data_IF_416032865576
#
_entry.id   IF_416032865576
#
_cell.length_a   1.000
_cell.length_b   1.000
_cell.length_c   1.000
_cell.angle_alpha   90.00
_cell.angle_beta   90.00
_cell.angle_gamma   90.00
#
_symmetry.space_group_name_H-M   'P 1'
#
loop_
_entity.id
_entity.type
_entity.pdbx_description
1 polymer ?
#
# COMPACT_ATOMS: atom_id res chain seq x y z
N UNK A 1 -12.37 -5.13 -28.14
CA UNK A 1 -10.82 -4.17 -28.57
C UNK A 1 -11.41 -2.74 -27.81
N UNK A 2 -10.52 -3.25 -25.91
CA UNK A 2 -10.51 -1.96 -25.26
C UNK A 2 -9.44 -1.25 -26.10
N UNK A 3 -9.81 0.06 -26.59
CA UNK A 3 -9.14 0.87 -26.90
C UNK A 3 -8.10 1.54 -25.41
N UNK A 4 -6.85 1.12 -25.43
CA UNK A 4 -5.91 0.89 -24.70
C UNK A 4 -4.59 2.34 -24.52
N UNK A 5 -5.18 3.91 -25.38
CA UNK A 5 -4.56 4.95 -25.08
C UNK A 5 -5.16 6.02 -25.15
N UNK A 6 -6.61 5.62 -24.89
CA UNK A 6 -7.53 7.23 -24.74
C UNK A 6 -8.47 7.02 -24.05
N UNK A 7 -8.84 5.99 -22.81
CA UNK A 7 -10.07 5.14 -21.93
C UNK A 7 -10.11 6.63 -20.84
N UNK A 8 -11.21 6.79 -19.83
CA UNK A 8 -11.36 7.47 -18.93
C UNK A 8 -10.48 6.60 -17.58
N UNK A 9 -10.48 5.76 -17.91
CA UNK A 9 -9.08 4.65 -16.71
C UNK A 9 -7.63 5.45 -16.66
N UNK A 10 -7.77 5.77 -17.98
CA UNK A 10 -5.77 5.94 -18.13
C UNK A 10 -6.08 7.33 -18.15
N UNK A 11 -7.28 8.25 -18.19
CA UNK A 11 -6.77 9.56 -17.62
C UNK A 11 -6.92 9.60 -16.14
N UNK A 12 -7.84 8.70 -15.90
CA UNK A 12 -7.77 8.93 -14.06
C UNK A 12 -6.54 8.69 -13.84
N UNK A 13 -5.74 7.74 -13.56
CA UNK A 13 -4.29 7.16 -13.62
C UNK A 13 -3.63 8.47 -13.99
N UNK A 14 -3.64 8.67 -14.94
CA UNK A 14 -2.35 9.82 -15.16
C UNK A 14 -2.87 10.96 -14.31
N UNK A 15 -3.73 11.35 -14.23
CA UNK A 15 -4.25 12.51 -13.27
C UNK A 15 -3.59 12.22 -12.15
N UNK A 16 -3.88 10.80 -11.21
CA UNK A 16 -3.33 10.66 -10.01
C UNK A 16 -2.14 10.41 -10.15
N UNK A 17 -1.33 9.83 -10.70
CA UNK A 17 0.11 10.02 -11.22
C UNK A 17 0.44 11.30 -11.57
N UNK A 18 -0.17 12.26 -11.97
CA UNK A 18 0.43 13.80 -11.55
C UNK A 18 0.04 14.60 -10.01
N UNK A 19 -0.60 14.24 -9.53
CA UNK A 19 -0.75 14.22 -8.14
C UNK A 19 0.18 13.68 -7.34
N UNK A 20 0.37 12.83 -7.64
CA UNK A 20 1.18 12.20 -6.66
C UNK A 20 2.90 12.55 -7.47
N UNK A 21 3.14 13.32 -7.99
CA UNK A 21 4.40 14.06 -8.46
C UNK A 21 4.75 15.09 -7.09
N UNK A 22 6.32 15.39 -6.85
CA UNK A 22 6.50 16.44 -6.15
C UNK A 22 6.73 17.37 -6.27
N UNK A 23 5.96 18.27 -7.21
CA UNK A 23 5.34 19.87 -7.00
C UNK A 23 3.85 20.03 -6.69
N UNK A 24 2.90 18.87 -6.87
CA UNK A 24 1.91 18.23 -6.19
C UNK A 24 1.32 17.79 -5.35
N UNK A 25 2.67 17.31 -4.87
CA UNK A 25 2.82 16.66 -3.04
C UNK A 25 2.58 17.55 -2.21
N UNK A 26 3.62 18.52 -2.29
CA UNK A 26 3.65 19.85 -1.36
C UNK A 26 2.15 20.32 -1.06
N UNK A 27 1.42 20.60 -2.04
CA UNK A 27 0.14 20.97 -2.02
C UNK A 27 -0.98 19.96 -1.31
N UNK A 28 -0.61 18.88 -1.25
CA UNK A 28 -1.17 18.15 -0.50
C UNK A 28 -1.10 18.15 0.63
N UNK A 29 0.43 18.03 1.10
CA UNK A 29 0.89 17.57 2.56
C UNK A 29 0.27 18.83 2.98
N UNK A 30 0.50 20.20 2.23
CA UNK A 30 -0.32 21.57 3.34
C UNK A 30 -1.28 21.30 3.68
N UNK A 31 -2.35 20.66 3.00
CA UNK A 31 -3.49 20.69 3.31
C UNK A 31 -3.93 19.80 4.25
N UNK A 32 -3.36 18.57 4.53
CA UNK A 32 -3.53 17.47 5.88
C UNK A 32 -2.79 17.83 6.89
N UNK A 33 -1.84 17.87 6.89
CA UNK A 33 -0.08 18.45 7.70
C UNK A 33 -1.13 18.77 9.18
N UNK A 34 -1.86 20.30 8.84
CA UNK A 34 -2.79 20.70 9.90
C UNK A 34 -3.46 20.03 11.14
N UNK A 35 -3.94 19.04 10.05
CA UNK A 35 -4.77 18.03 10.37
C UNK A 35 -4.75 17.01 11.09
N UNK A 36 -3.15 16.84 11.20
CA UNK A 36 -2.46 15.31 12.18
C UNK A 36 -3.02 15.84 13.56
N UNK A 37 -3.50 14.41 14.46
CA UNK A 37 -3.47 14.61 15.79
C UNK A 37 -1.95 14.77 16.18
N UNK A 38 -1.70 15.56 17.33
CA UNK A 38 -0.33 15.57 17.55
C UNK A 38 -0.06 14.13 18.14
N UNK A 39 1.33 14.05 17.81
CA UNK A 39 2.07 12.47 18.27
C UNK A 39 3.38 12.90 18.64
N UNK A 40 3.89 12.33 19.60
CA UNK A 40 5.33 12.47 19.93
C UNK A 40 6.69 12.32 19.07
N UNK A 41 6.20 11.18 18.05
CA UNK A 41 7.07 10.76 17.11
C UNK A 41 7.37 11.54 15.50
N UNK A 42 6.64 12.78 16.04
CA UNK A 42 6.38 13.41 15.02
C UNK A 42 7.53 14.60 15.50
N UNK A 43 8.20 15.00 16.75
CA UNK A 43 9.34 15.52 16.98
C UNK A 43 10.21 15.13 16.57
N UNK A 44 10.41 13.85 16.75
CA UNK A 44 11.81 12.57 16.30
C UNK A 44 12.01 12.56 14.04
N UNK A 45 10.75 12.92 13.84
CA UNK A 45 10.53 13.10 12.03
C UNK A 45 9.63 13.92 11.69
N UNK A 46 10.21 14.65 10.98
CA UNK A 46 9.47 15.60 9.91
C UNK A 46 9.24 15.02 9.13
N UNK A 47 10.26 13.91 8.71
CA UNK A 47 9.48 13.61 7.39
C UNK A 47 8.63 12.32 7.47
N UNK A 48 7.84 12.17 8.80
CA UNK A 48 6.75 11.33 9.39
C UNK A 48 5.76 11.92 9.28
N UNK A 49 5.81 13.34 9.08
CA UNK A 49 4.61 13.91 9.56
C UNK A 49 4.22 14.51 7.99
N UNK A 50 5.24 14.25 7.13
CA UNK A 50 4.86 14.73 5.60
C UNK A 50 4.05 13.24 4.80
N UNK A 51 4.65 11.91 5.26
CA UNK A 51 4.08 10.94 4.85
C UNK A 51 2.77 10.72 5.52
N UNK A 52 2.50 10.89 7.02
CA UNK A 52 1.16 11.09 7.18
C UNK A 52 -0.09 11.81 6.70
N UNK A 53 0.16 12.92 6.14
CA UNK A 53 -0.25 13.74 5.58
C UNK A 53 -0.81 13.02 4.24
N UNK A 54 0.55 12.77 3.35
CA UNK A 54 -0.09 12.10 2.47
C UNK A 54 -0.48 10.78 2.51
N UNK A 55 -0.58 10.15 3.95
CA UNK A 55 -1.31 8.75 3.71
C UNK A 55 -3.04 9.14 4.02
N UNK A 56 -3.54 10.41 5.03
CA UNK A 56 -4.81 10.85 5.33
C UNK A 56 -5.45 11.27 3.71
N UNK A 57 -4.76 11.74 2.38
CA UNK A 57 -5.01 11.97 1.55
C UNK A 57 -5.30 10.94 0.61
N UNK A 58 -4.86 9.66 0.84
CA UNK A 58 -4.60 8.17 -0.06
C UNK A 58 -5.72 7.40 0.69
N UNK A 59 -5.91 7.59 1.91
CA UNK A 59 -6.93 7.29 2.21
C UNK A 59 -8.40 7.55 2.00
N UNK A 60 -9.13 8.99 1.71
CA UNK A 60 -9.96 9.84 1.56
C UNK A 60 -9.66 9.36 -0.23
N UNK A 61 -8.78 9.07 -0.49
CA UNK A 61 -8.94 9.37 -2.12
C UNK A 61 -9.48 7.29 -1.94
N UNK A 62 -8.84 6.27 -1.26
CA UNK A 62 -9.49 4.81 -1.28
C UNK A 62 -10.83 4.95 -1.38
N UNK A 63 -11.56 5.64 -0.09
CA UNK A 63 -12.67 5.86 0.23
C UNK A 63 -13.89 6.53 -0.76
N UNK A 64 -13.41 7.30 -1.57
CA UNK A 64 -13.99 8.21 -2.90
C UNK A 64 -14.18 7.24 -3.88
N UNK A 65 -13.33 6.42 -3.83
CA UNK A 65 -12.94 5.35 -5.40
C UNK A 65 -12.90 4.05 -4.95
N UNK A 66 -13.25 3.85 -3.90
CA UNK A 66 -13.75 2.37 -3.38
C UNK A 66 -13.94 0.91 -4.15
N UNK A 67 -15.11 1.61 -5.12
CA UNK A 67 -15.84 0.67 -6.54
C UNK A 67 -14.94 0.45 -7.08
N UNK A 68 -13.82 1.28 -7.85
CA UNK A 68 -12.23 1.03 -8.46
C UNK A 68 -11.28 -0.02 -7.90
N UNK A 69 -11.79 0.06 -6.57
CA UNK A 69 -10.56 -1.11 -5.44
C UNK A 69 -11.25 -2.90 -5.98
N UNK A 70 -12.51 -2.33 -5.58
CA UNK A 70 -13.66 -3.69 -5.57
C UNK A 70 -13.79 -4.24 -7.12
N UNK A 71 -13.62 -3.43 -8.00
CA UNK A 71 -13.73 -4.01 -9.60
C UNK A 71 -12.23 -4.84 -9.90
N UNK A 72 -10.73 -4.72 -9.08
CA UNK A 72 -10.13 -5.17 -9.32
C UNK A 72 -10.59 -7.10 -8.78
N UNK A 73 -11.75 -7.49 -8.08
CA UNK A 73 -12.10 -8.98 -7.93
C UNK A 73 -12.74 -9.47 -8.92
N UNK A 74 -12.61 -8.54 -10.24
CA UNK A 74 -13.85 -9.04 -11.67
C UNK A 74 -12.85 -9.13 -12.72
N UNK A 75 -11.18 -9.16 -12.48
CA UNK A 75 -10.27 -9.12 -13.47
C UNK A 75 -10.16 -10.75 -13.22
N UNK A 76 -10.72 -10.75 -14.80
CA UNK A 76 -10.43 -12.36 -14.91
C UNK A 76 -9.26 -12.86 -15.73
N UNK A 77 -7.83 -12.18 -16.45
CA UNK A 77 -7.12 -11.99 -16.92
C UNK A 77 -5.78 -12.52 -16.20
N UNK A 78 -4.32 -12.76 -17.16
CA UNK A 78 -3.68 -13.30 -16.41
C UNK A 78 -2.80 -12.12 -15.61
N UNK A 79 -2.94 -12.29 -14.13
CA UNK A 79 -1.80 -11.05 -13.35
C UNK A 79 -0.70 -10.95 -13.96
N UNK A 80 -0.55 -9.31 -13.92
CA UNK A 80 0.74 -9.19 -13.98
C UNK A 80 1.59 -9.18 -12.47
N UNK A 81 2.73 -9.55 -12.28
CA UNK A 81 3.43 -9.45 -11.13
C UNK A 81 3.52 -8.14 -10.45
N UNK A 82 3.27 -7.40 -10.55
CA UNK A 82 3.03 -5.59 -9.93
C UNK A 82 1.79 -5.86 -9.69
N UNK A 83 0.33 -6.06 -9.96
CA UNK A 83 -0.50 -6.28 -9.39
C UNK A 83 -0.80 -7.19 -7.75
N UNK A 84 -0.23 -8.36 -8.06
CA UNK A 84 -0.16 -9.05 -7.20
C UNK A 84 0.91 -8.87 -6.20
N UNK A 85 1.82 -8.32 -6.24
CA UNK A 85 2.77 -7.32 -5.32
C UNK A 85 1.87 -6.49 -4.52
N UNK A 86 1.34 -5.66 -4.93
CA UNK A 86 0.51 -4.15 -4.72
C UNK A 86 -0.63 -5.25 -3.55
N UNK A 87 -1.50 -6.29 -4.07
CA UNK A 87 -2.14 -6.60 -3.26
C UNK A 87 -1.61 -7.55 -2.15
N UNK A 88 -0.65 -8.29 -2.58
CA UNK A 88 -0.07 -8.64 -0.85
C UNK A 88 0.48 -7.63 -0.05
N UNK A 89 0.95 -6.77 -0.43
CA UNK A 89 1.46 -5.67 0.43
C UNK A 89 0.44 -5.44 1.08
N UNK A 90 -0.93 -4.59 0.18
CA UNK A 90 -1.74 -4.36 1.18
C UNK A 90 -2.09 -4.98 2.27
N UNK A 91 -2.51 -6.35 1.99
CA UNK A 91 -2.69 -7.57 3.12
C UNK A 91 -1.50 -8.07 4.45
N UNK A 92 -0.62 -7.39 3.71
CA UNK A 92 0.92 -7.75 4.90
C UNK A 92 0.66 -6.43 5.61
N UNK A 93 0.19 -5.66 4.96
CA UNK A 93 0.83 -4.21 6.51
C UNK A 93 -1.00 -3.94 6.92
N UNK A 94 -2.27 -4.25 6.07
CA UNK A 94 -3.14 -3.83 6.85
C UNK A 94 -3.61 -4.93 8.27
N UNK A 95 -2.82 -6.28 8.55
CA UNK A 95 -2.45 -7.22 9.04
C UNK A 95 -3.55 -8.11 8.75
N UNK A 96 -4.30 -8.26 7.37
CA UNK A 96 -5.04 -9.16 7.65
C UNK A 96 -4.97 -10.87 7.82
N UNK A 97 -5.56 -10.94 8.97
CA UNK A 97 -5.68 -11.95 10.02
C UNK A 97 -6.41 -12.90 8.86
N UNK A 98 -6.13 -13.47 7.67
CA UNK A 98 -7.09 -14.70 6.94
C UNK A 98 -7.42 -15.01 8.02
N UNK A 99 -8.91 -15.24 8.78
CA UNK A 99 -9.26 -16.16 9.37
C UNK A 99 -9.62 -17.79 9.07
N UNK A 100 -8.31 -18.43 8.61
CA UNK A 100 -8.07 -19.74 8.74
C UNK A 100 -6.14 -20.39 8.03
N UNK A 101 -6.01 -21.33 8.90
CA UNK A 101 -4.78 -21.06 9.12
C UNK A 101 -3.27 -20.78 8.40
N UNK A 102 -2.22 -20.17 8.90
CA UNK A 102 -0.83 -20.24 8.05
C UNK A 102 -0.77 -19.35 6.59
N UNK A 103 -0.26 -18.29 6.87
CA UNK A 103 0.68 -17.61 5.90
C UNK A 103 1.79 -18.09 6.11
N UNK A 104 1.82 -19.54 6.15
CA UNK A 104 3.06 -20.94 5.79
C UNK A 104 3.68 -19.81 4.85
N UNK A 105 4.84 -19.95 4.39
CA UNK A 105 5.60 -20.23 3.52
C UNK A 105 5.53 -20.35 2.18
N UNK A 106 4.54 -21.81 2.15
CA UNK A 106 3.92 -21.74 1.07
C UNK A 106 2.57 -20.84 -0.16
N UNK A 107 2.46 -20.07 0.93
CA UNK A 107 1.29 -18.94 0.18
C UNK A 107 2.30 -18.58 -1.17
N UNK A 108 3.37 -18.39 -0.91
CA UNK A 108 4.28 -17.75 -1.74
C UNK A 108 4.79 -18.22 -3.08
N UNK A 109 4.51 -19.13 -3.12
CA UNK A 109 4.88 -20.30 -4.01
C UNK A 109 3.79 -20.44 -5.20
N UNK A 110 3.05 -19.24 -5.99
CA UNK A 110 2.60 -18.97 -6.90
C UNK A 110 1.22 -19.07 -7.23
N UNK A 111 0.42 -20.41 -6.33
CA UNK A 111 -1.02 -21.31 -6.62
C UNK A 111 -2.04 -20.00 -5.81
N UNK A 112 -2.03 -19.60 -4.79
CA UNK A 112 -2.82 -19.07 -4.08
C UNK A 112 -2.86 -17.65 -4.10
N UNK A 113 -2.27 -16.65 -4.95
CA UNK A 113 -2.29 -15.47 -5.36
C UNK A 113 -3.46 -15.48 -6.00
N UNK A 114 -4.17 -16.01 -6.74
CA UNK A 114 -5.76 -15.60 -7.56
C UNK A 114 -6.45 -15.77 -6.24
N UNK A 115 -6.69 -16.28 -5.19
CA UNK A 115 -7.30 -16.38 -4.26
C UNK A 115 -7.57 -15.21 -3.59
N UNK A 116 -6.12 -14.54 -3.28
CA UNK A 116 -6.57 -13.05 -2.73
C UNK A 116 -7.26 -12.08 -3.13
N UNK A 117 -7.56 -12.24 -4.39
CA UNK A 117 -8.27 -11.12 -5.23
C UNK A 117 -10.10 -11.40 -4.75
N UNK A 118 -10.05 -12.47 -4.36
CA UNK A 118 -11.52 -12.90 -4.21
C UNK A 118 -11.82 -12.48 -2.40
N UNK A 119 -11.05 -11.89 -1.95
CA UNK A 119 -10.74 -10.90 -0.46
C UNK A 119 -10.87 -9.40 -0.67
N UNK A 120 -10.22 -9.21 -2.10
CA UNK A 120 -11.36 -7.59 -2.07
C UNK A 120 -12.15 -7.24 -2.36
N UNK A 121 -13.30 -7.22 -1.02
CA UNK A 121 -14.15 -6.84 -0.61
C UNK A 121 -14.32 -5.70 0.31
N UNK A 122 -15.62 -5.04 0.76
CA UNK A 122 -15.94 -4.42 1.25
C UNK A 122 -14.78 -4.13 2.61
N UNK A 123 -14.93 -5.27 3.15
CA UNK A 123 -14.28 -5.70 4.55
C UNK A 123 -12.83 -5.44 4.50
N UNK A 124 -12.16 -5.40 3.38
CA UNK A 124 -10.74 -5.15 2.82
C UNK A 124 -10.74 -3.79 2.58
N UNK A 125 -11.87 -3.31 2.26
CA UNK A 125 -11.98 -1.40 2.05
C UNK A 125 -11.40 -1.09 3.39
N UNK A 126 -12.94 -1.35 4.22
CA UNK A 126 -12.88 -1.11 5.58
C UNK A 126 -11.76 -1.07 6.50
N UNK A 127 -11.40 -1.83 6.26
CA UNK A 127 -9.75 -2.00 7.01
C UNK A 127 -8.27 -1.00 6.41
N UNK A 128 -8.72 -1.37 4.95
CA UNK A 128 -7.56 -0.18 4.60
C UNK A 128 -7.93 1.34 4.84
N UNK A 129 -9.21 1.70 5.32
CA UNK A 129 -9.48 3.04 5.85
C UNK A 129 -9.52 3.23 7.11
N UNK A 130 -9.63 2.23 7.88
CA UNK A 130 -9.64 2.24 9.33
C UNK A 130 -8.19 1.93 9.76
N UNK A 131 -6.93 0.94 8.98
CA UNK A 131 -5.50 1.58 9.48
C UNK A 131 -5.03 2.33 9.69
N UNK A 132 -4.27 2.77 11.04
CA UNK A 132 -3.86 3.82 11.29
C UNK A 132 -2.03 3.28 11.25
N UNK A 133 -1.60 3.79 10.75
CA UNK A 133 0.22 2.82 10.51
C UNK A 133 1.27 3.47 11.24
N UNK A 134 0.99 4.81 11.92
CA UNK A 134 1.25 5.41 12.59
C UNK A 134 1.31 4.67 14.10
N UNK A 135 0.26 4.56 14.63
CA UNK A 135 -0.01 3.89 15.86
C UNK A 135 -0.31 2.90 15.58
N UNK A 136 -0.03 1.79 14.52
CA UNK A 136 0.11 0.29 14.40
C UNK A 136 1.59 -0.42 14.24
N UNK A 137 2.40 0.72 13.71
CA UNK A 137 3.81 0.57 14.24
C UNK A 137 4.25 1.13 15.04
N UNK A 138 3.90 1.87 16.22
CA UNK A 138 4.12 2.30 17.32
C UNK A 138 3.89 0.77 18.01
N UNK A 139 2.58 0.54 18.32
CA UNK A 139 2.76 -0.52 19.57
C UNK A 139 3.03 -2.03 18.70
N UNK A 140 3.79 -2.25 17.59
CA UNK A 140 4.29 -3.40 17.72
C UNK A 140 6.23 -3.45 18.16
N UNK A 141 6.45 -4.55 18.28
CA UNK A 141 7.36 -4.62 18.54
C UNK A 141 8.72 -4.80 17.39
N UNK A 142 9.59 -4.13 17.57
CA UNK A 142 10.49 -3.62 16.43
C UNK A 142 11.06 -4.87 15.58
N UNK A 143 11.30 -6.14 16.17
CA UNK A 143 11.40 -7.58 15.69
C UNK A 143 10.20 -7.35 14.66
N UNK A 144 9.12 -7.81 14.96
CA UNK A 144 7.92 -7.41 14.48
C UNK A 144 7.96 -6.52 12.75
N UNK A 145 8.00 -5.41 13.46
CA UNK A 145 8.24 -4.52 12.12
C UNK A 145 9.37 -4.83 11.42
N UNK A 146 10.47 -5.34 11.87
CA UNK A 146 11.61 -6.03 10.88
C UNK A 146 10.93 -7.38 10.00
N UNK A 147 10.16 -8.30 10.14
CA UNK A 147 9.49 -9.24 10.22
C UNK A 147 8.62 -8.57 9.13
N UNK A 148 7.66 -7.29 9.57
CA UNK A 148 7.03 -6.73 7.87
C UNK A 148 7.45 -6.64 6.51
N UNK A 149 8.62 -5.54 7.07
CA UNK A 149 9.48 -5.18 5.93
C UNK A 149 10.48 -6.07 5.40
N UNK A 150 10.93 -7.49 5.78
CA UNK A 150 10.95 -8.36 4.84
C UNK A 150 10.18 -9.44 4.55
N UNK A 151 9.11 -9.17 5.13
CA UNK A 151 7.76 -9.69 4.11
C UNK A 151 7.53 -8.87 2.90
N UNK A 152 8.07 -7.51 2.72
CA UNK A 152 7.33 -6.76 2.00
C UNK A 152 8.40 -6.56 1.08
N UNK A 153 9.47 -7.34 1.51
CA UNK A 153 10.92 -7.05 0.49
C UNK A 153 10.62 -8.58 -0.02
N UNK A 154 10.32 -9.44 0.24
CA UNK A 154 10.50 -11.24 -0.17
C UNK A 154 9.06 -10.50 -1.47
N UNK A 155 9.25 -10.87 -2.83
CA UNK A 155 9.07 -11.80 -3.22
C UNK A 155 9.33 -10.26 -5.21
N UNK A 156 10.43 -10.66 -6.19
CA UNK A 156 10.53 -11.13 -7.20
C UNK A 156 9.77 -12.61 -7.50
N UNK A 157 8.56 -12.22 -7.76
CA UNK A 157 7.76 -13.53 -8.51
C UNK A 157 8.67 -13.94 -9.24
N UNK A 158 9.33 -15.17 -8.90
CA UNK A 158 9.66 -15.87 -10.09
C UNK A 158 8.73 -16.05 -11.47
N UNK A 159 9.37 -15.19 -12.47
CA UNK A 159 8.83 -14.69 -13.82
C UNK A 159 8.03 -16.45 -13.79
N UNK A 160 6.69 -16.52 -14.46
CA UNK A 160 6.32 -17.52 -14.94
C UNK A 160 6.12 -16.75 -16.33
N UNK A 161 5.63 -17.39 -17.47
CA UNK A 161 5.67 -17.08 -18.88
C UNK A 161 4.16 -16.02 -19.19
N UNK A 162 4.79 -14.56 -18.28
CA UNK A 162 3.80 -13.25 -18.82
C UNK A 162 3.87 -13.42 -20.25
N UNK A 163 2.65 -13.24 -21.11
CA UNK A 163 2.49 -12.19 -21.87
C UNK A 163 3.26 -10.86 -22.30
N UNK A 164 4.35 -10.47 -22.77
CA UNK A 164 4.45 -8.89 -22.49
C UNK A 164 3.87 -8.00 -22.79
N UNK A 165 2.60 -8.38 -23.52
CA UNK A 165 2.16 -7.14 -23.98
C UNK A 165 1.10 -7.01 -22.58
N UNK A 166 0.77 -7.37 -21.21
CA UNK A 166 -0.14 -7.47 -20.09
C UNK A 166 0.97 -6.92 -19.12
N UNK A 167 2.31 -6.43 -19.00
CA UNK A 167 3.00 -5.93 -18.48
C UNK A 167 2.27 -4.26 -18.00
N UNK A 168 1.92 -3.58 -18.83
CA UNK A 168 1.25 -2.12 -18.83
C UNK A 168 -0.50 -2.11 -18.29
N UNK A 169 -1.08 -3.06 -18.24
CA UNK A 169 -2.45 -3.28 -18.05
C UNK A 169 -2.80 -2.77 -16.31
N UNK A 170 -2.68 -1.55 -15.92
CA UNK A 170 -2.87 -1.18 -14.65
C UNK A 170 -4.20 -0.60 -14.34
N UNK A 171 -5.04 -0.48 -13.05
CA UNK A 171 -6.29 -0.21 -12.85
C UNK A 171 -6.44 1.14 -11.70
N UNK A 172 -7.34 1.63 -12.00
CA UNK A 172 -7.37 2.78 -10.92
C UNK A 172 -6.91 2.18 -9.62
N UNK A 173 -7.91 1.46 -9.00
CA UNK A 173 -7.99 0.88 -8.05
C UNK A 173 -6.54 0.47 -7.57
N UNK A 174 -6.12 -0.23 -8.61
CA UNK A 174 -4.58 -0.72 -8.36
C UNK A 174 -3.30 0.36 -8.04
N UNK A 175 -3.60 1.46 -9.06
CA UNK A 175 -2.58 2.26 -8.87
C UNK A 175 -2.62 3.55 -7.71
N UNK A 176 -4.05 3.09 -7.00
CA UNK A 176 -3.85 3.42 -5.75
C UNK A 176 -3.74 3.14 -4.58
N UNK A 177 -3.99 1.49 -4.73
CA UNK A 177 -3.16 0.58 -3.63
C UNK A 177 -1.46 0.79 -3.89
N UNK A 178 -1.35 0.75 -5.09
CA UNK A 178 0.23 0.97 -4.89
C UNK A 178 1.09 2.12 -4.48
N UNK A 179 0.12 3.08 -5.16
CA UNK A 179 0.50 4.42 -3.76
C UNK A 179 -0.03 4.20 -2.16
N UNK A 180 -0.87 3.79 -1.62
CA UNK A 180 -1.02 3.57 -0.39
C UNK A 180 0.09 2.19 0.86
N UNK A 181 0.57 1.38 0.05
CA UNK A 181 1.49 0.73 -0.39
C UNK A 181 2.93 2.05 0.34
N UNK A 182 3.62 2.35 -0.85
CA UNK A 182 4.39 3.30 -0.78
C UNK A 182 4.87 4.29 0.18
N UNK A 183 3.36 4.63 0.34
CA UNK A 183 3.56 5.59 1.87
C UNK A 183 3.69 5.35 3.09
N UNK A 184 2.75 4.09 3.73
CA UNK A 184 3.15 3.01 4.38
C UNK A 184 3.94 2.87 4.52
N UNK A 185 4.82 2.22 3.72
CA UNK A 185 6.53 1.53 3.77
C UNK A 185 7.27 2.68 4.04
N UNK A 186 7.20 3.85 3.50
CA UNK A 186 7.69 5.00 4.09
C UNK A 186 7.37 5.24 5.65
N UNK A 187 6.22 5.25 5.90
CA UNK A 187 5.86 5.39 7.71
C UNK A 187 6.61 4.57 8.20
N UNK A 188 6.72 2.92 7.65
CA UNK A 188 6.73 2.24 8.76
C UNK A 188 9.21 2.21 8.93
N UNK A 189 9.54 2.79 7.89
CA UNK A 189 11.46 3.09 7.33
C UNK A 189 11.01 4.23 8.63
N UNK A 190 10.64 4.90 8.51
CA UNK A 190 10.81 6.23 9.67
C UNK A 190 10.72 5.91 11.31
N UNK A 191 8.99 5.10 11.38
CA UNK A 191 8.99 4.48 12.63
C UNK A 191 10.22 3.65 13.11
N UNK A 192 11.20 2.49 12.23
CA UNK A 192 11.94 1.73 12.55
C UNK A 192 12.99 1.99 12.62
N UNK A 193 13.42 4.11 12.13
CA UNK A 193 14.84 4.87 12.24
C UNK A 193 13.96 5.01 13.86
N UNK A 194 13.31 5.28 14.01
CA UNK A 194 12.72 6.31 15.44
C UNK A 194 13.38 5.25 16.49
N UNK A 195 12.85 3.98 16.70
CA UNK A 195 12.81 2.92 17.25
C UNK A 195 14.13 2.42 17.88
N UNK A 196 14.96 2.15 16.76
CA UNK A 196 16.35 1.76 16.40
C UNK A 196 17.17 2.92 17.33
N UNK A 197 17.02 4.11 17.31
CA UNK A 197 17.73 5.36 17.22
C UNK A 197 17.59 5.74 18.93
N UNK A 198 16.37 5.08 19.38
CA UNK A 198 15.89 4.44 21.00
C UNK A 198 16.55 3.73 21.74
N UNK A 199 17.30 2.74 20.91
CA UNK A 199 18.04 1.53 21.53
C UNK A 199 19.38 1.55 21.68
N UNK A 200 19.99 2.98 20.96
CA UNK A 200 21.24 3.63 21.16
C UNK A 200 21.58 3.67 22.36
N UNK A 201 21.83 3.99 23.19
CA UNK A 201 21.77 4.57 24.65
C UNK A 201 23.08 5.83 24.41
N UNK A 202 22.74 6.82 24.60
CA UNK A 202 23.88 7.94 24.87
C UNK A 202 24.92 7.55 25.70
N UNK A 203 25.80 7.39 24.87
CA UNK A 203 26.90 6.71 25.60
C UNK A 203 27.90 8.34 25.62
#
# INVERSE_FOLDING_TARGET
MIECEHGSERQLIDKLQTKTQENNQENIINKFKNKLVEHHYFIESSNLINYMASFQWIEKKILKYQHKIIQINKIKVEFNKNLLQTLLNCFIIIDHEYSKPSLSKKIIQNYEWNELILYINQNFIDRLTTFNPLLEFEEKEIEKLHEIKNLLNIAPLKKSNYLKNMEGITTYGITLLEYFNNITINILDEVLKIKEGKLIPNT
#
